data_IF_989744739552
#
_entry.id   IF_989744739552
#
_cell.length_a   1.000
_cell.length_b   1.000
_cell.length_c   1.000
_cell.angle_alpha   90.00
_cell.angle_beta   90.00
_cell.angle_gamma   90.00
#
_symmetry.space_group_name_H-M   'P 1'
#
loop_
_entity.id
_entity.type
_entity.pdbx_description
1 polymer ?
#
# COMPACT_ATOMS: atom_id res chain seq x y z
N UNK A 1 62.54 -9.98 13.46
CA UNK A 1 61.57 -10.16 14.31
C UNK A 1 60.26 -10.64 13.27
N UNK A 2 59.37 -11.64 14.03
CA UNK A 2 58.05 -12.10 13.21
C UNK A 2 57.60 -13.31 13.98
N UNK A 3 57.50 -13.67 15.11
CA UNK A 3 56.69 -13.77 16.54
C UNK A 3 55.45 -14.36 15.92
N UNK A 4 55.53 -15.28 16.51
CA UNK A 4 54.62 -16.79 16.51
C UNK A 4 53.12 -16.73 17.34
N UNK A 5 52.42 -17.14 16.62
CA UNK A 5 51.03 -17.33 16.64
C UNK A 5 50.34 -18.44 16.12
N UNK A 6 49.40 -19.34 16.89
CA UNK A 6 49.39 -20.88 17.17
C UNK A 6 48.39 -21.31 15.79
N UNK A 7 48.60 -22.82 15.57
CA UNK A 7 47.93 -23.13 14.49
C UNK A 7 46.31 -23.28 14.28
N UNK A 8 45.39 -22.93 13.50
CA UNK A 8 44.15 -22.75 12.80
C UNK A 8 43.98 -24.23 12.84
N UNK A 9 42.91 -24.45 13.75
CA UNK A 9 42.29 -26.03 13.94
C UNK A 9 42.29 -26.38 12.51
N UNK A 10 42.31 -27.86 12.57
CA UNK A 10 41.75 -28.91 11.08
C UNK A 10 40.82 -29.56 11.26
N UNK A 11 40.31 -28.57 10.33
CA UNK A 11 39.03 -28.90 9.47
C UNK A 11 38.77 -29.93 9.19
N UNK A 12 37.97 -30.97 10.02
CA UNK A 12 37.84 -32.57 9.44
C UNK A 12 37.43 -32.41 8.33
N UNK A 13 38.25 -32.87 6.65
CA UNK A 13 37.77 -32.93 5.62
C UNK A 13 37.06 -34.54 5.37
N UNK A 14 36.08 -34.71 6.16
CA UNK A 14 35.44 -36.09 6.22
C UNK A 14 34.02 -36.20 6.17
N UNK A 15 33.80 -34.68 5.94
CA UNK A 15 32.21 -34.21 5.93
C UNK A 15 32.17 -33.06 4.80
N UNK A 16 32.59 -33.18 3.80
CA UNK A 16 32.57 -32.03 2.58
C UNK A 16 32.25 -32.01 1.54
N UNK A 17 31.58 -33.35 1.27
CA UNK A 17 31.35 -33.44 -0.28
C UNK A 17 30.02 -33.32 -0.66
N UNK A 18 28.82 -32.79 0.67
CA UNK A 18 27.51 -32.82 0.27
C UNK A 18 27.43 -31.41 0.70
N UNK A 19 27.95 -30.03 0.38
CA UNK A 19 27.80 -29.02 0.00
C UNK A 19 26.40 -28.87 -1.36
N UNK A 20 25.07 -28.96 -0.61
CA UNK A 20 24.29 -28.98 -1.42
C UNK A 20 24.26 -28.30 -2.50
N UNK A 21 24.66 -28.67 -4.05
CA UNK A 21 24.33 -27.93 -5.04
C UNK A 21 22.71 -26.87 -4.73
N UNK A 22 23.47 -25.61 -4.57
CA UNK A 22 21.98 -24.67 -3.99
C UNK A 22 21.42 -25.08 -5.30
N UNK A 23 20.26 -25.55 -4.77
CA UNK A 23 19.04 -25.67 -6.39
C UNK A 23 19.00 -24.53 -6.92
N UNK A 24 18.75 -24.20 -8.04
CA UNK A 24 18.20 -22.89 -8.30
C UNK A 24 17.47 -22.51 -8.26
N UNK A 25 17.07 -21.92 -7.37
CA UNK A 25 15.89 -21.20 -6.68
C UNK A 25 14.84 -21.30 -7.64
N UNK A 26 13.69 -21.82 -7.62
CA UNK A 26 12.23 -21.84 -8.22
C UNK A 26 12.02 -20.12 -8.66
N UNK A 27 12.16 -20.04 -10.15
CA UNK A 27 12.10 -18.55 -10.72
C UNK A 27 10.69 -18.46 -10.54
N UNK A 28 10.36 -17.68 -10.09
CA UNK A 28 9.09 -16.85 -9.54
C UNK A 28 8.68 -15.79 -10.56
N UNK A 29 7.87 -15.66 -11.80
CA UNK A 29 7.30 -14.52 -12.32
C UNK A 29 6.25 -13.71 -11.65
N UNK A 30 6.35 -12.68 -11.39
CA UNK A 30 5.34 -11.86 -10.69
C UNK A 30 4.45 -11.25 -11.70
N UNK A 31 3.02 -11.21 -11.69
CA UNK A 31 2.03 -10.77 -12.89
C UNK A 31 1.90 -9.16 -12.40
N UNK A 32 1.94 -8.29 -13.45
CA UNK A 32 1.90 -6.99 -12.95
C UNK A 32 0.08 -6.93 -12.38
N UNK A 33 0.32 -5.77 -11.31
CA UNK A 33 -0.85 -5.66 -11.10
C UNK A 33 -1.76 -4.75 -11.76
N UNK A 34 -2.97 -5.17 -11.80
CA UNK A 34 -4.23 -4.48 -13.48
C UNK A 34 -4.33 -3.03 -13.00
N UNK A 35 -4.00 -2.38 -14.04
CA UNK A 35 -3.88 -1.11 -14.43
C UNK A 35 -5.10 -0.38 -13.68
N UNK A 36 -4.73 0.25 -12.67
CA UNK A 36 -6.48 0.92 -12.11
C UNK A 36 -6.73 0.25 -10.74
N UNK A 37 -6.13 -0.53 -10.12
CA UNK A 37 -6.62 -1.61 -8.81
C UNK A 37 -5.96 -0.32 -7.99
N UNK A 38 -4.80 -0.05 -7.89
CA UNK A 38 -4.26 0.71 -7.14
C UNK A 38 -5.07 2.10 -7.01
N UNK A 39 -5.40 2.57 -7.94
CA UNK A 39 -6.29 4.00 -7.56
C UNK A 39 -7.10 3.83 -7.03
N UNK A 40 -8.41 2.82 -7.79
CA UNK A 40 -9.43 2.48 -7.05
C UNK A 40 -9.56 1.92 -5.65
N UNK A 41 -8.44 1.36 -5.27
CA UNK A 41 -8.51 1.06 -3.71
C UNK A 41 -7.69 2.45 -2.96
N UNK A 42 -7.21 2.87 -3.36
CA UNK A 42 -6.68 4.78 -2.11
C UNK A 42 -7.99 5.26 -2.46
N UNK A 43 -8.33 5.81 -3.78
CA UNK A 43 -9.60 6.26 -3.91
C UNK A 43 -10.85 6.10 -3.13
N UNK A 44 -10.88 4.63 -2.58
CA UNK A 44 -12.36 4.05 -1.81
C UNK A 44 -11.99 4.54 -0.45
N UNK A 45 -10.43 4.16 0.01
CA UNK A 45 -9.85 4.14 1.41
C UNK A 45 -9.98 5.71 1.54
N UNK A 46 -9.79 6.36 0.61
CA UNK A 46 -10.01 8.34 0.82
C UNK A 46 -11.05 8.43 1.20
N UNK A 47 -12.22 8.15 0.44
CA UNK A 47 -13.51 8.36 0.05
C UNK A 47 -14.33 8.41 1.36
N UNK A 48 -13.99 7.25 2.19
CA UNK A 48 -14.62 6.59 3.63
C UNK A 48 -14.03 6.93 4.49
N UNK A 49 -12.40 7.28 4.47
CA UNK A 49 -11.87 7.79 5.57
C UNK A 49 -11.63 8.94 5.95
N UNK A 50 -11.66 9.97 4.66
CA UNK A 50 -11.72 11.16 5.49
C UNK A 50 -12.62 12.00 5.63
N UNK A 51 -13.84 11.26 5.32
CA UNK A 51 -15.12 11.94 5.84
C UNK A 51 -14.97 11.63 7.94
N UNK A 52 -14.87 10.39 8.08
CA UNK A 52 -14.81 10.09 9.52
C UNK A 52 -13.71 10.56 10.32
N UNK A 53 -12.12 10.80 9.46
CA UNK A 53 -11.52 11.37 10.02
C UNK A 53 -11.74 13.25 10.23
N UNK A 54 -12.52 13.90 9.24
CA UNK A 54 -12.84 14.97 9.27
C UNK A 54 -14.18 15.27 10.64
N UNK A 55 -15.17 14.05 10.64
CA UNK A 55 -15.76 14.11 12.26
C UNK A 55 -15.52 13.41 13.01
N UNK A 56 -14.26 12.98 13.05
CA UNK A 56 -13.34 12.84 14.60
C UNK A 56 -12.75 13.60 14.90
N UNK A 57 -11.79 14.59 13.72
CA UNK A 57 -10.93 15.77 14.09
C UNK A 57 -12.25 17.17 14.94
N UNK A 58 -13.14 17.19 14.71
CA UNK A 58 -14.15 17.79 14.62
C UNK A 58 -15.14 17.54 16.25
N UNK A 59 -15.03 16.47 16.39
CA UNK A 59 -15.36 15.90 17.64
C UNK A 59 -14.02 16.30 18.75
N UNK A 60 -13.17 16.02 18.50
CA UNK A 60 -11.95 16.26 19.65
C UNK A 60 -12.02 17.95 20.10
N UNK A 61 -12.53 18.56 18.69
CA UNK A 61 -12.34 20.03 19.24
C UNK A 61 -13.54 20.84 19.51
N UNK A 62 -14.58 20.09 19.96
CA UNK A 62 -15.41 20.27 20.79
C UNK A 62 -16.85 20.97 19.63
N UNK A 63 -18.43 21.00 19.81
CA UNK A 63 -19.07 21.59 19.78
C UNK A 63 -18.81 23.23 19.82
N UNK A 64 -18.61 24.11 18.74
CA UNK A 64 -18.14 25.79 19.08
C UNK A 64 -18.68 26.42 20.23
N UNK A 65 -17.90 27.37 21.17
CA UNK A 65 -18.95 28.36 22.24
C UNK A 65 -20.14 29.00 21.43
N UNK A 66 -21.00 29.14 21.92
CA UNK A 66 -21.76 30.17 21.72
C UNK A 66 -21.70 31.55 21.43
N UNK A 67 -21.30 31.87 19.97
CA UNK A 67 -20.82 33.41 19.36
C UNK A 67 -19.97 32.68 18.36
N UNK A 68 -19.24 31.76 18.25
CA UNK A 68 -18.34 31.95 17.15
C UNK A 68 -19.26 31.77 15.39
N UNK A 69 -19.37 32.15 14.28
CA UNK A 69 -19.84 31.85 13.23
C UNK A 69 -19.88 30.74 12.66
N UNK A 70 -18.81 29.89 13.18
CA UNK A 70 -18.56 28.56 12.41
C UNK A 70 -18.59 27.37 12.78
N UNK A 71 -19.27 26.17 13.47
CA UNK A 71 -19.06 25.34 14.47
C UNK A 71 -17.45 24.76 13.55
N UNK A 72 -16.56 24.38 14.24
CA UNK A 72 -15.74 23.14 14.26
C UNK A 72 -15.64 21.82 13.45
N UNK A 73 -16.58 21.31 13.93
CA UNK A 73 -17.31 19.87 13.59
C UNK A 73 -17.75 20.00 12.21
N UNK A 74 -18.55 21.08 11.95
CA UNK A 74 -19.28 21.12 10.23
C UNK A 74 -17.85 21.84 9.48
N UNK A 75 -16.87 22.39 9.69
CA UNK A 75 -15.93 22.52 9.56
C UNK A 75 -15.02 21.65 9.02
N UNK A 76 -14.42 20.85 9.94
CA UNK A 76 -13.61 19.77 9.68
C UNK A 76 -14.37 18.46 8.68
N UNK A 77 -15.47 18.28 9.26
CA UNK A 77 -16.82 17.23 8.37
C UNK A 77 -16.60 17.86 6.87
N UNK A 78 -16.58 19.01 6.70
CA UNK A 78 -16.96 19.59 5.79
C UNK A 78 -15.83 19.41 4.48
N UNK A 79 -14.50 19.80 5.46
CA UNK A 79 -13.24 19.33 5.07
C UNK A 79 -13.39 17.75 4.29
N UNK A 80 -13.38 17.06 5.02
CA UNK A 80 -13.27 15.56 5.11
C UNK A 80 -14.12 15.15 4.02
N UNK A 81 -15.45 15.69 3.96
CA UNK A 81 -16.25 15.65 2.58
C UNK A 81 -15.59 15.89 1.49
N UNK A 82 -15.32 16.66 1.15
CA UNK A 82 -14.22 17.48 -0.36
C UNK A 82 -13.57 16.23 -0.61
N UNK A 83 -12.45 15.95 0.74
CA UNK A 83 -11.18 14.83 0.66
C UNK A 83 -11.67 13.81 0.14
N UNK A 84 -13.36 13.40 0.81
CA UNK A 84 -13.53 11.90 0.47
C UNK A 84 -14.14 11.77 -0.83
N UNK A 85 -14.86 13.00 -1.30
CA UNK A 85 -15.30 13.36 -2.73
C UNK A 85 -14.12 13.18 -4.06
N UNK A 86 -12.88 13.74 -3.72
CA UNK A 86 -11.88 13.90 -4.10
C UNK A 86 -11.45 11.97 -4.76
N UNK A 87 -10.95 11.55 -3.56
CA UNK A 87 -11.36 10.61 -3.50
C UNK A 87 -12.04 9.14 -4.25
N UNK A 88 -13.75 9.75 -4.43
CA UNK A 88 -14.29 8.85 -4.96
C UNK A 88 -14.10 9.21 -6.92
N UNK A 89 -13.68 10.52 -6.98
CA UNK A 89 -13.64 10.76 -8.36
C UNK A 89 -12.63 10.11 -8.96
N UNK A 90 -11.57 9.82 -7.88
CA UNK A 90 -9.70 9.00 -8.37
C UNK A 90 -10.87 7.26 -8.33
N UNK A 91 -11.40 6.91 -7.18
CA UNK A 91 -11.63 5.40 -7.56
C UNK A 91 -12.58 5.05 -8.45
N UNK A 92 -13.33 6.11 -9.10
CA UNK A 92 -14.10 5.84 -10.54
C UNK A 92 -12.82 5.53 -11.70
N UNK A 93 -12.01 6.65 -11.71
CA UNK A 93 -10.92 7.12 -12.35
C UNK A 93 -10.29 5.81 -12.88
N UNK A 94 -9.87 4.98 -11.40
CA UNK A 94 -9.32 3.89 -11.39
C UNK A 94 -9.55 2.69 -12.28
N UNK A 95 -11.19 2.70 -11.66
CA UNK A 95 -12.36 1.53 -11.60
C UNK A 95 -12.39 1.79 -13.59
N UNK A 96 -12.48 2.74 -13.67
CA UNK A 96 -12.95 2.85 -15.21
C UNK A 96 -11.69 2.47 -16.03
N UNK A 97 -10.68 2.18 -15.87
CA UNK A 97 -9.46 1.89 -16.25
C UNK A 97 -9.10 0.57 -16.38
N UNK A 98 -9.53 -0.24 -15.06
CA UNK A 98 -9.09 -1.80 -14.40
C UNK A 98 -10.36 -2.29 -15.94
N UNK A 99 -11.81 -1.69 -15.71
CA UNK A 99 -13.09 -2.04 -16.79
C UNK A 99 -12.49 -2.43 -17.90
N UNK A 100 -12.25 -1.07 -18.16
CA UNK A 100 -11.53 -1.23 -19.71
C UNK A 100 -10.19 -2.02 -20.20
N UNK A 101 -9.21 -2.48 -19.26
CA UNK A 101 -8.44 -3.40 -19.43
C UNK A 101 -9.13 -4.88 -19.39
N UNK A 102 -10.19 -5.61 -18.56
CA UNK A 102 -10.54 -6.15 -18.73
C UNK A 102 -11.52 -6.94 -19.57
N UNK A 103 -12.24 -5.62 -20.36
CA UNK A 103 -12.67 -5.87 -21.23
C UNK A 103 -12.31 -6.22 -22.78
N UNK A 104 -10.77 -5.35 -22.26
CA UNK A 104 -9.99 -5.64 -24.26
C UNK A 104 -9.46 -6.92 -24.42
N UNK A 105 -9.38 -7.87 -23.13
CA UNK A 105 -8.54 -9.47 -23.29
C UNK A 105 -9.79 -10.16 -22.94
N UNK A 106 -10.76 -9.66 -23.20
CA UNK A 106 -12.02 -10.77 -23.47
C UNK A 106 -12.19 -10.95 -25.10
N UNK A 107 -11.99 -9.33 -25.66
CA UNK A 107 -12.25 -9.31 -26.64
C UNK A 107 -11.02 -9.52 -27.84
N UNK A 108 -9.86 -9.99 -27.31
CA UNK A 108 -8.58 -10.27 -28.32
C UNK A 108 -8.67 -12.10 -28.13
N UNK A 109 -9.56 -12.44 -26.75
CA UNK A 109 -9.91 -14.43 -26.95
C UNK A 109 -10.66 -14.84 -28.10
N UNK A 110 -11.42 -13.63 -28.69
CA UNK A 110 -12.78 -14.35 -29.46
C UNK A 110 -12.20 -14.05 -30.95
#
# INVERSE_FOLDING_TARGET
MNSAAPDPATVDERGGDEVDALEPGRAVVLEPNPPGMWRTLMGLAVAVLAPLFGFLVGSIFGAGTVGDSIDPMFLSLFIGIVIGGIGVLVALSGGARLWRHIHQEDAAES
#
